data_IF_857759380564
#
_entry.id   IF_857759380564
#
_cell.length_a   1.000
_cell.length_b   1.000
_cell.length_c   1.000
_cell.angle_alpha   90.00
_cell.angle_beta   90.00
_cell.angle_gamma   90.00
#
_symmetry.space_group_name_H-M   'P 1'
#
loop_
_entity.id
_entity.type
_entity.pdbx_description
1 polymer ?
#
# COMPACT_ATOMS: atom_id res chain seq x y z
N UNK A 1 24.59 22.40 -20.41
CA UNK A 1 23.31 22.20 -19.49
C UNK A 1 23.69 21.92 -18.38
N UNK A 2 23.53 22.67 -17.00
CA UNK A 2 23.65 22.25 -15.65
C UNK A 2 23.09 20.79 -14.88
N UNK A 3 23.68 19.90 -14.61
CA UNK A 3 23.35 18.46 -13.71
C UNK A 3 22.82 19.65 -12.42
N UNK A 4 21.68 18.82 -12.33
CA UNK A 4 20.85 19.27 -10.99
C UNK A 4 20.85 18.19 -9.89
N UNK A 5 21.71 18.07 -9.06
CA UNK A 5 21.33 16.74 -7.58
C UNK A 5 20.61 17.05 -6.12
N UNK A 6 19.86 16.24 -6.43
CA UNK A 6 18.71 16.83 -5.28
C UNK A 6 18.87 15.49 -4.40
N UNK A 7 19.02 15.98 -2.92
CA UNK A 7 18.60 15.05 -1.71
C UNK A 7 17.26 15.02 -0.79
N UNK A 8 16.99 14.81 -0.43
CA UNK A 8 15.68 14.80 0.54
C UNK A 8 15.73 14.20 1.53
N UNK A 9 15.51 14.63 2.82
CA UNK A 9 16.03 13.94 4.02
C UNK A 9 14.15 13.85 4.85
N UNK A 10 13.90 12.75 5.81
CA UNK A 10 12.83 12.62 6.63
C UNK A 10 12.26 14.05 7.20
N UNK A 11 13.23 13.53 7.94
CA UNK A 11 13.14 15.06 9.32
C UNK A 11 14.31 15.92 8.96
N UNK A 12 13.98 17.30 9.37
CA UNK A 12 14.77 18.25 9.80
C UNK A 12 16.00 17.67 10.40
N UNK A 13 17.13 18.07 9.72
CA UNK A 13 18.54 17.60 9.35
C UNK A 13 19.46 18.46 9.66
N UNK A 14 20.68 18.81 10.84
CA UNK A 14 21.65 19.95 10.69
C UNK A 14 23.28 19.41 10.92
N UNK A 15 23.10 17.72 10.94
CA UNK A 15 24.33 17.51 11.07
C UNK A 15 25.16 17.31 9.45
N UNK A 16 26.66 17.81 9.26
CA UNK A 16 27.00 17.35 8.17
C UNK A 16 27.65 16.43 7.74
N UNK A 17 27.96 15.72 8.63
CA UNK A 17 28.29 13.84 7.80
C UNK A 17 27.14 13.42 7.47
N UNK A 18 26.11 13.61 8.07
CA UNK A 18 25.04 12.71 7.83
C UNK A 18 24.56 13.03 6.55
N UNK A 19 24.65 14.15 6.00
CA UNK A 19 24.00 15.12 4.96
C UNK A 19 24.89 14.60 3.77
N UNK A 20 26.61 14.48 3.97
CA UNK A 20 27.27 14.26 3.19
C UNK A 20 27.69 12.87 2.73
N UNK A 21 26.94 11.77 3.27
CA UNK A 21 26.83 10.54 3.28
C UNK A 21 25.23 10.57 2.67
N UNK A 22 24.61 11.09 2.72
CA UNK A 22 23.48 10.97 1.51
C UNK A 22 23.57 11.65 0.19
N UNK A 23 24.42 12.36 0.07
CA UNK A 23 25.08 13.55 -1.53
C UNK A 23 25.90 12.11 -1.84
N UNK A 24 26.59 11.31 -0.99
CA UNK A 24 27.48 10.26 -1.32
C UNK A 24 26.62 8.98 -2.48
N UNK A 25 25.98 8.57 -1.52
CA UNK A 25 24.85 7.30 -1.66
C UNK A 25 24.06 7.78 -3.19
N UNK A 26 23.93 9.28 -3.37
CA UNK A 26 23.03 9.66 -4.36
C UNK A 26 24.20 9.65 -5.43
N UNK A 27 25.31 10.41 -5.92
CA UNK A 27 26.25 10.35 -6.32
C UNK A 27 26.95 9.08 -7.07
N UNK A 28 26.96 8.62 -6.01
CA UNK A 28 27.27 7.02 -6.53
C UNK A 28 26.04 6.46 -7.08
N UNK A 29 25.04 6.73 -7.14
CA UNK A 29 23.82 6.00 -8.28
C UNK A 29 23.66 6.67 -9.31
N UNK A 30 24.64 7.94 -9.26
CA UNK A 30 24.15 8.45 -11.05
C UNK A 30 25.80 8.68 -11.48
N UNK A 31 26.96 7.82 -10.66
CA UNK A 31 28.01 7.83 -11.35
C UNK A 31 28.60 7.54 -12.71
N UNK A 32 27.36 6.78 -13.50
CA UNK A 32 27.02 6.33 -15.06
C UNK A 32 26.43 7.58 -15.40
N UNK A 33 25.76 8.55 -15.11
CA UNK A 33 24.82 9.53 -15.96
C UNK A 33 25.75 11.20 -15.65
N UNK A 34 26.88 11.55 -14.49
CA UNK A 34 27.73 12.59 -14.53
C UNK A 34 28.86 12.40 -15.31
N UNK A 35 28.22 12.67 -16.74
CA UNK A 35 29.82 13.28 -17.43
C UNK A 35 30.76 14.21 -17.20
N UNK A 36 31.53 14.24 -15.97
CA UNK A 36 32.78 15.20 -15.54
C UNK A 36 33.12 16.08 -16.58
N UNK A 37 33.70 14.87 -17.70
CA UNK A 37 34.59 15.69 -19.16
C UNK A 37 35.95 15.89 -18.25
N UNK A 38 36.13 17.33 -18.52
CA UNK A 38 36.87 18.28 -18.32
C UNK A 38 37.11 18.62 -17.06
N UNK A 39 36.37 18.51 -15.99
CA UNK A 39 35.76 19.02 -14.46
C UNK A 39 34.58 20.00 -14.32
N UNK A 40 34.59 19.94 -13.26
CA UNK A 40 33.31 21.10 -12.92
C UNK A 40 33.97 23.00 -12.33
N UNK A 41 33.74 23.58 -13.32
CA UNK A 41 33.83 25.43 -12.98
C UNK A 41 33.39 26.03 -11.95
N UNK A 42 32.12 25.45 -11.72
CA UNK A 42 31.02 25.54 -10.21
C UNK A 42 30.34 25.04 -9.48
N UNK A 43 30.92 24.58 -8.42
CA UNK A 43 29.76 23.33 -7.30
C UNK A 43 28.60 24.53 -6.76
N UNK A 44 27.25 24.86 -6.78
CA UNK A 44 26.34 25.34 -5.75
C UNK A 44 25.47 24.27 -5.03
N UNK A 45 25.64 24.52 -3.51
CA UNK A 45 25.22 24.00 -2.56
C UNK A 45 23.61 24.98 -2.14
N UNK A 46 22.97 24.68 -2.14
CA UNK A 46 21.31 25.23 -1.94
C UNK A 46 20.34 24.49 -0.92
N UNK A 47 19.92 24.79 0.21
CA UNK A 47 19.12 24.40 0.84
C UNK A 47 17.23 24.56 -0.01
N UNK A 48 16.50 23.37 -0.35
CA UNK A 48 15.68 23.52 -1.33
C UNK A 48 14.24 23.60 -0.43
N UNK A 49 14.53 23.40 0.85
CA UNK A 49 13.48 22.91 2.22
C UNK A 49 14.12 22.96 3.35
N UNK A 50 13.46 24.22 4.51
CA UNK A 50 13.96 24.26 5.44
C UNK A 50 12.69 23.90 6.68
N UNK A 51 13.13 23.59 7.59
CA UNK A 51 11.52 23.50 8.86
C UNK A 51 12.43 23.45 9.71
N UNK A 52 11.38 23.95 11.46
CA UNK A 52 12.10 23.38 12.81
C UNK A 52 12.59 22.32 13.47
N UNK A 53 14.18 22.51 13.75
CA UNK A 53 14.59 21.15 14.51
C UNK A 53 14.54 21.64 16.20
N UNK A 54 13.17 21.14 16.70
CA UNK A 54 13.34 21.07 18.30
C UNK A 54 14.30 19.77 18.64
N UNK A 55 14.94 20.53 19.35
CA UNK A 55 15.83 19.32 20.46
C UNK A 55 15.07 18.96 21.49
N UNK A 56 15.65 17.35 20.97
CA UNK A 56 14.97 16.61 21.87
C UNK A 56 15.76 16.47 23.31
N UNK A 57 15.00 16.55 24.56
CA UNK A 57 15.96 16.05 25.84
C UNK A 57 16.65 14.60 25.80
N UNK A 58 17.52 14.56 26.01
CA UNK A 58 17.93 13.09 26.22
C UNK A 58 17.86 12.74 27.86
N UNK A 59 17.98 11.21 27.77
CA UNK A 59 17.43 11.25 29.55
C UNK A 59 18.81 11.16 30.44
N UNK A 60 18.37 11.05 31.65
CA UNK A 60 19.71 11.68 32.43
C UNK A 60 21.23 10.99 32.29
N UNK A 61 21.19 9.61 30.92
CA UNK A 61 22.03 9.14 30.99
C UNK A 61 23.00 9.64 29.42
N UNK A 62 22.43 10.35 28.95
CA UNK A 62 22.43 10.68 27.85
C UNK A 62 22.02 10.16 26.40
N UNK A 63 21.88 8.94 26.53
CA UNK A 63 21.12 8.64 25.36
C UNK A 63 19.52 9.27 24.97
N UNK A 64 19.55 9.17 23.72
CA UNK A 64 18.21 9.48 23.02
C UNK A 64 18.37 8.07 22.25
N UNK A 65 17.09 7.31 22.40
CA UNK A 65 16.62 6.18 22.04
C UNK A 65 15.50 6.67 21.06
N UNK A 66 15.98 7.68 20.03
CA UNK A 66 15.14 7.95 18.91
C UNK A 66 14.70 6.98 18.18
N UNK A 67 14.13 5.53 18.15
CA UNK A 67 14.13 4.95 17.23
C UNK A 67 13.38 5.50 15.85
N UNK A 68 12.26 6.56 15.82
CA UNK A 68 11.89 7.46 15.05
C UNK A 68 12.66 7.99 13.83
N UNK A 69 14.23 8.57 14.76
CA UNK A 69 15.12 9.05 13.87
C UNK A 69 15.57 7.83 13.52
N UNK A 70 16.42 6.81 13.45
CA UNK A 70 17.00 6.15 13.15
C UNK A 70 16.23 4.86 11.70
N UNK A 71 14.86 5.38 11.63
CA UNK A 71 14.36 4.86 10.53
C UNK A 71 14.05 5.90 9.65
N UNK A 72 14.00 6.93 9.78
CA UNK A 72 13.88 8.43 9.24
C UNK A 72 15.07 8.14 7.92
N UNK A 73 16.47 8.18 8.94
CA UNK A 73 17.95 8.09 8.33
C UNK A 73 18.07 6.93 7.85
N UNK A 74 17.72 5.43 7.79
CA UNK A 74 17.16 4.69 7.23
C UNK A 74 16.91 5.06 5.67
N UNK A 75 15.51 5.29 5.58
CA UNK A 75 14.72 5.52 4.81
C UNK A 75 15.22 6.71 4.20
N UNK A 76 15.89 7.90 4.16
CA UNK A 76 16.79 8.60 3.79
C UNK A 76 17.81 8.28 2.57
N UNK A 77 18.64 7.42 3.29
CA UNK A 77 19.77 6.96 2.40
C UNK A 77 19.13 5.50 1.55
N UNK A 78 17.77 4.63 1.87
CA UNK A 78 17.47 4.04 0.42
C UNK A 78 17.28 5.14 -0.57
N UNK A 79 16.33 5.96 0.04
CA UNK A 79 15.77 7.06 -0.99
C UNK A 79 16.55 7.77 -2.08
N UNK A 80 18.12 8.38 -1.15
CA UNK A 80 18.91 8.67 -1.77
C UNK A 80 19.87 7.90 -2.82
N UNK A 81 19.77 6.53 -2.54
CA UNK A 81 20.51 5.32 -3.51
C UNK A 81 19.92 5.16 -4.70
N UNK A 82 18.58 4.97 -3.96
CA UNK A 82 17.36 4.31 -5.32
C UNK A 82 15.83 5.11 -5.79
N UNK A 83 16.20 6.39 -5.27
CA UNK A 83 15.08 7.27 -5.26
C UNK A 83 14.05 7.17 -4.77
N UNK A 84 12.97 8.24 -5.20
CA UNK A 84 11.73 8.21 -4.05
C UNK A 84 11.15 7.34 -3.69
N UNK A 85 10.66 6.45 -4.87
CA UNK A 85 9.94 5.71 -5.27
C UNK A 85 10.16 4.52 -4.38
N UNK A 86 11.65 4.10 -3.50
CA UNK A 86 12.07 3.10 -3.35
C UNK A 86 11.40 2.70 -1.66
N UNK A 87 11.04 3.70 -0.99
CA UNK A 87 10.94 3.76 0.69
C UNK A 87 9.12 4.15 0.87
N UNK A 88 8.62 3.73 0.68
CA UNK A 88 6.68 3.94 0.79
C UNK A 88 5.99 3.21 2.07
N UNK A 89 5.01 4.47 2.04
CA UNK A 89 4.35 3.97 3.69
C UNK A 89 3.16 3.71 3.52
N UNK A 90 2.50 2.69 3.63
CA UNK A 90 0.40 2.59 3.07
C UNK A 90 0.11 3.76 4.34
N UNK A 91 -1.16 4.15 3.88
CA UNK A 91 -1.89 5.46 4.56
C UNK A 91 -3.26 4.33 4.14
N UNK A 92 -4.18 4.68 5.39
CA UNK A 92 -5.74 4.66 4.97
C UNK A 92 -6.42 5.42 4.15
N UNK A 93 -6.93 5.35 3.35
CA UNK A 93 -8.04 5.80 2.45
C UNK A 93 -9.20 5.81 2.68
N UNK A 94 -10.12 6.60 2.61
CA UNK A 94 -11.66 6.50 3.08
C UNK A 94 -12.35 6.15 1.99
N UNK A 95 -12.07 4.74 1.71
CA UNK A 95 -12.43 3.69 0.37
C UNK A 95 -13.28 2.78 0.93
N UNK A 96 -14.23 2.20 0.40
CA UNK A 96 -14.76 1.13 0.82
C UNK A 96 -14.97 0.02 0.03
N UNK A 97 -14.02 0.51 -1.07
CA UNK A 97 -13.15 -0.74 -2.04
C UNK A 97 -12.06 -1.62 -1.75
N UNK A 98 -12.08 -2.51 -1.39
CA UNK A 98 -10.68 -3.06 -1.01
C UNK A 98 -9.30 -2.27 -1.79
N UNK A 99 -9.10 -2.66 -3.16
CA UNK A 99 -8.31 -1.92 -3.43
C UNK A 99 -7.93 -0.66 -3.63
N UNK A 100 -8.62 -0.02 -2.79
CA UNK A 100 -8.36 1.45 -2.64
C UNK A 100 -8.33 1.99 -1.16
N UNK A 101 -8.75 1.11 -0.11
CA UNK A 101 -8.75 1.45 0.73
C UNK A 101 -7.55 1.58 1.08
N UNK A 102 -6.41 1.58 0.72
CA UNK A 102 -5.26 1.64 1.00
C UNK A 102 -3.88 2.24 0.08
N UNK A 103 -3.72 3.24 0.40
CA UNK A 103 -2.91 4.31 -0.67
C UNK A 103 -1.03 3.68 -0.56
N UNK A 104 -0.11 3.39 -0.99
CA UNK A 104 1.13 3.62 -0.81
C UNK A 104 1.54 5.43 -0.73
N UNK A 105 2.21 6.19 -0.08
CA UNK A 105 2.85 7.23 -0.79
C UNK A 105 4.00 7.13 -0.01
N UNK A 106 5.00 8.07 -0.80
CA UNK A 106 6.70 8.47 -0.07
C UNK A 106 6.99 8.56 1.21
N UNK A 107 8.19 8.08 1.80
CA UNK A 107 7.91 7.90 3.40
C UNK A 107 7.96 9.48 3.37
N UNK A 108 8.38 10.31 2.45
CA UNK A 108 8.71 11.77 3.21
C UNK A 108 7.40 12.50 2.99
N UNK A 109 6.49 12.40 2.22
CA UNK A 109 5.20 12.99 1.76
C UNK A 109 4.51 12.56 3.52
N UNK A 110 4.32 10.95 4.06
CA UNK A 110 3.29 10.44 4.78
C UNK A 110 3.74 11.04 6.20
N UNK A 111 2.07 11.43 6.55
CA UNK A 111 1.81 12.80 7.65
C UNK A 111 2.76 12.09 8.94
N UNK A 112 3.54 12.62 9.71
CA UNK A 112 4.44 12.28 10.57
C UNK A 112 3.62 12.50 11.91
N UNK A 113 3.73 11.18 12.60
CA UNK A 113 2.80 11.13 14.04
C UNK A 113 3.55 12.48 14.52
N UNK A 114 3.26 13.40 14.80
CA UNK A 114 3.93 14.75 15.76
C UNK A 114 3.68 14.55 17.20
N UNK A 115 2.50 13.62 17.47
CA UNK A 115 2.24 12.99 18.91
C UNK A 115 2.42 11.57 18.95
N UNK A 116 2.59 11.35 20.29
CA UNK A 116 2.57 9.76 20.96
C UNK A 116 1.25 9.59 20.57
N UNK A 117 0.67 8.17 20.23
CA UNK A 117 -0.28 7.91 20.19
C UNK A 117 -0.99 8.67 21.89
N UNK A 118 -2.10 9.18 21.69
CA UNK A 118 -2.77 8.96 22.40
C UNK A 118 -3.93 7.99 22.53
N UNK A 119 -3.63 7.30 23.34
CA UNK A 119 -4.05 6.15 23.46
C UNK A 119 -5.52 6.22 22.50
N UNK A 120 -5.71 5.51 21.50
CA UNK A 120 -6.66 6.27 20.46
C UNK A 120 -8.00 6.21 21.07
N UNK A 121 -8.71 7.37 21.04
CA UNK A 121 -9.49 7.64 22.15
C UNK A 121 -10.79 7.12 21.67
N UNK A 122 -10.84 5.78 22.25
CA UNK A 122 -11.39 4.35 21.78
C UNK A 122 -12.25 5.32 20.30
N UNK A 123 -11.81 5.41 19.04
CA UNK A 123 -12.48 5.36 17.77
C UNK A 123 -13.21 3.98 17.91
N UNK A 124 -14.35 3.87 18.21
CA UNK A 124 -14.86 2.76 18.68
C UNK A 124 -14.85 2.07 16.80
N UNK A 125 -13.92 1.24 16.19
CA UNK A 125 -14.83 0.65 15.28
C UNK A 125 -15.86 0.25 15.49
N UNK A 126 -16.82 0.52 14.74
CA UNK A 126 -18.57 0.42 14.73
C UNK A 126 -18.52 -1.29 15.43
N UNK A 127 -18.90 -1.18 16.45
CA UNK A 127 -19.03 -2.10 17.31
C UNK A 127 -20.05 -3.56 16.76
N UNK A 128 -19.67 -3.78 15.50
CA UNK A 128 -20.04 -5.24 15.31
C UNK A 128 -19.14 -6.19 15.50
N UNK A 129 -20.23 -6.83 16.42
CA UNK A 129 -19.63 -7.93 16.95
C UNK A 129 -18.65 -9.05 16.30
N UNK A 130 -18.88 -8.97 14.52
CA UNK A 130 -18.12 -9.58 14.01
C UNK A 130 -17.31 -8.38 12.97
N UNK A 131 -16.46 -7.98 12.67
CA UNK A 131 -16.12 -7.03 11.42
C UNK A 131 -14.94 -8.10 10.48
N UNK A 132 -15.73 -7.85 9.37
CA UNK A 132 -15.17 -8.33 7.78
C UNK A 132 -14.15 -8.51 8.24
N UNK A 133 -13.57 -10.30 8.22
CA UNK A 133 -12.12 -10.47 8.25
C UNK A 133 -11.19 -10.33 6.81
N UNK A 134 -10.78 -9.24 6.64
CA UNK A 134 -9.73 -9.14 5.02
C UNK A 134 -8.75 -9.89 5.06
N UNK A 135 -8.71 -10.38 3.62
CA UNK A 135 -7.23 -11.25 3.29
C UNK A 135 -5.88 -10.62 3.93
N UNK A 136 -5.36 -11.49 4.43
CA UNK A 136 -3.46 -11.20 4.29
C UNK A 136 -3.01 -10.47 3.08
N UNK A 137 -3.29 -11.25 2.40
CA UNK A 137 -2.37 -10.92 1.00
C UNK A 137 -3.82 -10.69 -0.19
N UNK A 138 -4.07 -9.16 -0.31
CA UNK A 138 -5.05 -8.67 -1.42
C UNK A 138 -4.16 -8.80 -3.08
N UNK A 139 -4.65 -9.10 -3.90
CA UNK A 139 -4.10 -8.96 -5.12
C UNK A 139 -4.18 -7.39 -5.88
N UNK A 140 -3.37 -6.79 -6.14
CA UNK A 140 -3.70 -5.18 -6.79
C UNK A 140 -4.74 -5.90 -8.17
N UNK A 141 -4.59 -6.88 -8.38
CA UNK A 141 -5.33 -7.07 -9.90
C UNK A 141 -6.34 -8.61 -9.52
N UNK A 142 -7.49 -8.56 -9.61
CA UNK A 142 -7.89 -10.16 -9.06
C UNK A 142 -7.98 -10.80 -10.08
N UNK A 143 -7.70 -12.22 -9.95
CA UNK A 143 -7.45 -12.68 -10.82
C UNK A 143 -8.71 -13.65 -11.24
N UNK A 144 -8.93 -14.13 -12.56
CA UNK A 144 -10.54 -14.58 -12.52
C UNK A 144 -9.95 -15.91 -12.54
N UNK A 145 -11.04 -16.69 -12.13
CA UNK A 145 -11.37 -17.89 -11.94
C UNK A 145 -12.44 -18.86 -12.89
N UNK A 146 -12.56 -20.16 -12.57
CA UNK A 146 -13.42 -20.73 -13.82
C UNK A 146 -14.53 -21.48 -12.56
N UNK A 147 -15.83 -21.31 -12.49
CA UNK A 147 -17.18 -21.94 -11.92
C UNK A 147 -17.68 -22.66 -12.91
N UNK A 148 -18.00 -23.99 -12.27
CA UNK A 148 -18.89 -24.76 -13.74
C UNK A 148 -20.19 -23.63 -13.39
N UNK A 149 -20.46 -23.75 -14.45
CA UNK A 149 -22.11 -23.11 -14.55
C UNK A 149 -23.10 -23.92 -14.03
N UNK A 150 -22.84 -25.05 -13.05
CA UNK A 150 -24.00 -25.95 -13.10
C UNK A 150 -24.56 -25.74 -11.83
N UNK A 151 -23.20 -24.80 -11.18
CA UNK A 151 -22.96 -24.42 -9.47
C UNK A 151 -24.20 -23.28 -8.95
N UNK A 152 -24.75 -22.97 -7.93
CA UNK A 152 -25.91 -22.72 -7.80
C UNK A 152 -25.96 -20.58 -8.17
N UNK A 153 -27.04 -20.54 -8.94
CA UNK A 153 -27.00 -19.19 -8.77
C UNK A 153 -26.65 -18.19 -8.19
N UNK A 154 -27.55 -18.56 -7.39
CA UNK A 154 -27.20 -17.04 -5.87
C UNK A 154 -26.36 -17.72 -4.66
N UNK A 155 -25.35 -18.13 -4.95
CA UNK A 155 -24.76 -18.87 -3.75
C UNK A 155 -23.05 -18.95 -4.35
N UNK A 156 -22.01 -19.37 -2.72
CA UNK A 156 -20.79 -19.50 -3.28
C UNK A 156 -20.36 -21.05 -4.29
N UNK A 157 -19.32 -20.91 -5.09
CA UNK A 157 -19.28 -22.34 -6.21
C UNK A 157 -18.90 -23.69 -4.80
N UNK A 158 -19.45 -24.51 -5.47
CA UNK A 158 -18.76 -25.86 -5.09
C UNK A 158 -17.38 -25.96 -5.31
N UNK A 159 -17.23 -25.99 -6.53
CA UNK A 159 -15.85 -26.05 -6.85
C UNK A 159 -15.39 -24.72 -7.78
N UNK A 160 -13.93 -24.31 -7.79
CA UNK A 160 -13.52 -23.49 -8.73
C UNK A 160 -12.24 -23.76 -9.16
N UNK A 161 -12.08 -23.11 -10.18
CA UNK A 161 -10.83 -23.84 -11.32
C UNK A 161 -9.75 -22.33 -11.25
N UNK A 162 -8.72 -22.35 -10.61
CA UNK A 162 -8.06 -21.12 -10.30
C UNK A 162 -6.35 -21.50 -10.58
N UNK A 163 -5.79 -21.30 -11.14
CA UNK A 163 -4.18 -21.50 -11.89
C UNK A 163 -3.92 -22.48 -12.25
N UNK A 164 -4.79 -23.24 -13.06
CA UNK A 164 -4.75 -24.71 -13.48
C UNK A 164 -5.38 -25.70 -12.42
N UNK A 165 -5.37 -25.20 -11.22
CA UNK A 165 -5.90 -26.10 -9.86
C UNK A 165 -7.30 -26.02 -9.84
N UNK A 166 -7.79 -27.29 -9.65
CA UNK A 166 -9.25 -27.41 -8.51
C UNK A 166 -9.33 -27.54 -7.50
N UNK A 167 -10.32 -26.49 -7.10
CA UNK A 167 -10.62 -26.66 -5.29
C UNK A 167 -11.93 -27.08 -5.24
N UNK A 168 -11.74 -27.43 -3.94
CA UNK A 168 -13.30 -27.80 -3.89
C UNK A 168 -13.30 -27.20 -2.66
N UNK A 169 -14.58 -26.84 -2.18
CA UNK A 169 -15.14 -26.10 -1.37
C UNK A 169 -15.99 -26.29 -0.26
N UNK A 170 -15.56 -26.49 1.18
CA UNK A 170 -16.06 -27.24 2.35
C UNK A 170 -16.94 -26.48 3.24
N UNK A 171 -16.09 -24.82 3.18
CA UNK A 171 -16.95 -23.99 3.61
C UNK A 171 -17.34 -22.80 2.96
N UNK A 172 -18.39 -21.93 2.94
CA UNK A 172 -18.47 -20.44 2.58
C UNK A 172 -19.35 -19.56 3.48
N UNK A 173 -18.69 -18.62 3.57
CA UNK A 173 -19.22 -17.51 4.26
C UNK A 173 -19.42 -16.24 3.59
N UNK A 174 -21.08 -15.18 3.29
CA UNK A 174 -21.20 -13.98 2.61
C UNK A 174 -22.79 -14.15 1.97
N UNK A 175 -23.14 -13.53 1.20
CA UNK A 175 -22.65 -12.70 0.29
C UNK A 175 -22.08 -11.07 1.23
N UNK A 176 -20.46 -10.45 1.24
CA UNK A 176 -20.40 -9.14 1.39
C UNK A 176 -20.69 -8.23 0.32
N UNK A 177 -21.49 -7.37 0.11
CA UNK A 177 -22.11 -6.70 -0.79
C UNK A 177 -21.23 -5.24 -0.91
N UNK A 178 -20.03 -5.01 -2.12
CA UNK A 178 -19.68 -4.20 -2.07
C UNK A 178 -19.79 -3.22 -3.22
N UNK A 179 -20.66 -2.16 -3.63
CA UNK A 179 -21.00 -1.83 -4.37
C UNK A 179 -20.08 -0.52 -5.15
N UNK A 180 -20.20 0.14 -6.08
CA UNK A 180 -19.08 1.09 -6.29
C UNK A 180 -19.52 2.53 -5.63
N UNK A 181 -18.45 2.96 -5.93
CA UNK A 181 -18.19 4.73 -5.32
C UNK A 181 -19.06 5.42 -5.91
N UNK A 182 -20.55 5.80 -5.56
CA UNK A 182 -21.28 6.43 -6.36
C UNK A 182 -20.46 8.13 -6.57
N UNK A 183 -19.76 8.61 -5.65
CA UNK A 183 -19.22 10.47 -5.43
C UNK A 183 -18.03 10.13 -6.46
N UNK A 184 -17.55 9.09 -7.52
CA UNK A 184 -16.82 9.09 -7.75
C UNK A 184 -16.93 9.78 -9.81
N UNK A 185 -16.47 9.94 -10.30
CA UNK A 185 -16.83 9.94 -11.82
C UNK A 185 -16.50 8.57 -12.18
N UNK A 186 -17.78 7.66 -12.72
CA UNK A 186 -17.72 6.08 -13.09
C UNK A 186 -16.72 6.31 -13.93
N UNK A 187 -15.31 5.83 -13.69
CA UNK A 187 -14.74 5.32 -15.28
C UNK A 187 -15.91 4.70 -16.00
N UNK A 188 -15.72 4.71 -17.32
CA UNK A 188 -16.45 3.82 -18.09
C UNK A 188 -15.68 2.09 -18.09
N UNK A 189 -15.66 1.89 -16.89
CA UNK A 189 -14.67 0.45 -16.53
C UNK A 189 -16.05 -0.39 -16.32
N UNK A 190 -15.50 -2.08 -16.59
CA UNK A 190 -16.53 -2.97 -15.69
C UNK A 190 -16.56 -2.69 -13.87
N UNK A 191 -15.23 -2.38 -13.40
CA UNK A 191 -14.93 -1.97 -12.07
C UNK A 191 -15.98 -1.43 -11.36
N UNK A 192 -16.92 -0.23 -12.12
CA UNK A 192 -18.39 -0.31 -11.68
C UNK A 192 -19.14 -0.68 -11.02
N UNK A 193 -19.15 -2.49 -11.47
CA UNK A 193 -20.03 -3.09 -10.76
C UNK A 193 -20.18 -3.69 -9.51
N UNK A 194 -21.72 -4.03 -8.79
CA UNK A 194 -21.63 -4.26 -7.62
C UNK A 194 -20.91 -5.59 -7.59
N UNK A 195 -20.33 -5.43 -6.45
CA UNK A 195 -19.54 -7.39 -6.51
C UNK A 195 -19.84 -7.39 -5.03
N UNK A 196 -20.35 -9.29 -5.01
CA UNK A 196 -20.48 -9.81 -4.21
C UNK A 196 -19.70 -10.96 -3.86
N UNK A 197 -18.88 -10.93 -2.67
CA UNK A 197 -17.82 -11.43 -1.87
C UNK A 197 -17.95 -12.45 -0.96
N UNK A 198 -17.40 -13.47 -1.29
CA UNK A 198 -17.07 -14.96 -0.28
C UNK A 198 -16.26 -15.36 0.38
N UNK A 199 -16.41 -15.94 1.16
CA UNK A 199 -15.15 -16.10 1.86
C UNK A 199 -15.18 -17.71 1.87
N UNK A 200 -14.47 -18.35 1.43
CA UNK A 200 -14.14 -19.86 1.09
C UNK A 200 -13.44 -20.36 1.62
N UNK A 201 -13.54 -21.38 2.38
CA UNK A 201 -12.40 -22.77 2.36
C UNK A 201 -12.52 -23.78 1.86
N UNK A 202 -11.52 -24.65 1.68
CA UNK A 202 -11.25 -25.21 0.75
C UNK A 202 -11.14 -26.83 1.37
N UNK A 203 -11.55 -28.03 1.03
CA UNK A 203 -10.54 -29.12 1.53
C UNK A 203 -9.94 -29.13 2.39
N UNK A 204 -8.66 -28.49 1.83
CA UNK A 204 -7.47 -28.38 2.61
C UNK A 204 -7.05 -27.22 3.31
N UNK A 205 -8.34 -27.14 4.35
CA UNK A 205 -8.33 -25.72 5.03
C UNK A 205 -7.73 -24.29 4.94
N UNK A 206 -7.70 -24.40 3.11
CA UNK A 206 -6.92 -23.08 2.59
C UNK A 206 -8.05 -22.17 2.74
N UNK A 207 -7.88 -20.89 3.30
CA UNK A 207 -9.05 -19.75 2.94
C UNK A 207 -8.68 -18.58 1.71
N UNK A 208 -9.62 -18.57 1.24
CA UNK A 208 -10.20 -17.72 -0.37
C UNK A 208 -10.47 -16.56 -0.08
N UNK A 209 -10.50 -15.65 -0.83
CA UNK A 209 -11.42 -14.41 -0.91
C UNK A 209 -12.14 -13.93 -2.09
N UNK A 210 -13.23 -14.61 -2.70
CA UNK A 210 -13.90 -14.74 -4.34
C UNK A 210 -14.67 -13.49 -4.21
N UNK A 211 -14.79 -12.85 -5.73
CA UNK A 211 -16.01 -12.14 -5.49
C UNK A 211 -17.07 -12.47 -6.86
N UNK A 212 -18.16 -12.45 -6.68
CA UNK A 212 -18.93 -12.21 -8.18
C UNK A 212 -19.37 -10.95 -8.44
N UNK A 213 -18.48 -10.80 -9.56
CA UNK A 213 -18.91 -9.52 -10.49
C UNK A 213 -20.31 -9.72 -11.52
N UNK A 214 -21.06 -8.94 -11.44
CA UNK A 214 -22.30 -8.49 -12.20
C UNK A 214 -23.53 -9.37 -11.26
N UNK A 215 -24.73 -8.66 -11.47
CA UNK A 215 -26.31 -9.18 -10.76
C UNK A 215 -26.89 -10.53 -11.63
N UNK A 216 -27.43 -11.30 -11.62
CA UNK A 216 -28.21 -12.65 -12.12
C UNK A 216 -29.52 -11.39 -12.22
N UNK A 217 -29.73 -10.52 -13.37
CA UNK A 217 -31.02 -10.31 -13.72
C UNK A 217 -30.71 -9.19 -14.80
N UNK A 218 -29.54 -8.90 -15.47
CA UNK A 218 -29.41 -8.02 -16.59
C UNK A 218 -28.56 -8.84 -17.65
N UNK A 219 -29.26 -8.99 -18.54
CA UNK A 219 -29.19 -10.08 -19.55
C UNK A 219 -28.03 -10.36 -20.59
N UNK A 220 -27.27 -9.83 -20.27
CA UNK A 220 -26.45 -9.44 -21.52
C UNK A 220 -24.71 -10.16 -20.89
N UNK A 221 -24.23 -10.13 -19.77
CA UNK A 221 -23.34 -10.66 -19.82
C UNK A 221 -23.53 -11.20 -18.04
N UNK A 222 -22.52 -12.73 -18.80
CA UNK A 222 -22.55 -13.98 -17.49
C UNK A 222 -21.87 -13.29 -16.11
N UNK A 223 -22.52 -13.39 -15.01
CA UNK A 223 -21.75 -13.38 -13.65
C UNK A 223 -19.97 -14.09 -14.00
N UNK A 224 -19.04 -12.96 -13.71
CA UNK A 224 -17.84 -13.57 -13.51
C UNK A 224 -17.19 -13.69 -12.58
N UNK A 225 -16.35 -14.32 -12.18
CA UNK A 225 -15.90 -14.66 -10.78
C UNK A 225 -14.14 -14.55 -10.72
N UNK A 226 -14.20 -13.92 -9.80
CA UNK A 226 -12.26 -13.90 -9.47
C UNK A 226 -12.24 -13.85 -7.78
N UNK A 227 -10.62 -14.48 -7.91
CA UNK A 227 -10.26 -14.51 -6.56
C UNK A 227 -9.22 -12.90 -6.22
N UNK A 228 -9.97 -12.55 -5.33
CA UNK A 228 -9.28 -11.03 -5.42
C UNK A 228 -8.15 -10.94 -3.76
N UNK A 229 -7.98 -12.49 -2.87
CA UNK A 229 -7.34 -12.48 -1.49
C UNK A 229 -7.27 -13.65 -1.32
N UNK A 230 -5.94 -13.85 -0.24
CA UNK A 230 -5.90 -15.73 0.24
C UNK A 230 -5.82 -15.27 1.84
N UNK A 231 -6.30 -15.70 2.66
CA UNK A 231 -6.00 -15.64 4.60
C UNK A 231 -4.82 -16.25 5.03
N UNK A 232 -4.35 -17.44 4.22
CA UNK A 232 -3.74 -18.63 4.82
C UNK A 232 -3.59 -19.26 3.82
#
# INVERSE_FOLDING_TARGET
MGSRIAIGTSRPMREPMLIQKLFHERLAALEQDIDAGYGFDLVRLSVLAAATFDMQQADLTGETIDDGADIALFADRIRARLGEGAVLRPVAVESHLPERAVATIPFTEAPRRTTPPKKPGRLQAPQTIFPPERPIRLFRSPEPIDVPATEMPEGPPLHFRWRRALYRVTRAEGPERIAAEWWREAPSDEAASTRDYFRIEDADGRRYWLYRQGLYGNTQVPPRWFMHGVFA
#
